data_IF_564210355610
#
_entry.id   IF_564210355610
#
_cell.length_a   1.000
_cell.length_b   1.000
_cell.length_c   1.000
_cell.angle_alpha   90.00
_cell.angle_beta   90.00
_cell.angle_gamma   90.00
#
_symmetry.space_group_name_H-M   'P 1'
#
loop_
_entity.id
_entity.type
_entity.pdbx_description
1 polymer ?
#
# COMPACT_ATOMS: atom_id res chain seq x y z
N UNK A 1 32.34 -43.28 32.88
CA UNK A 1 30.91 -42.26 32.60
C UNK A 1 31.57 -41.46 31.20
N UNK A 2 31.35 -42.14 30.04
CA UNK A 2 31.26 -41.48 28.61
C UNK A 2 30.25 -40.17 28.93
N UNK A 3 30.98 -39.10 28.99
CA UNK A 3 30.50 -37.88 28.56
C UNK A 3 30.04 -37.82 26.86
N UNK A 4 28.60 -37.85 26.55
CA UNK A 4 28.58 -37.85 25.23
C UNK A 4 28.69 -36.47 24.69
N UNK A 5 29.67 -35.90 23.91
CA UNK A 5 29.56 -34.59 23.01
C UNK A 5 28.76 -34.77 22.64
N UNK A 6 27.92 -33.91 22.60
CA UNK A 6 26.93 -33.42 21.25
C UNK A 6 27.63 -32.40 20.71
N UNK A 7 27.81 -32.09 19.53
CA UNK A 7 28.41 -31.46 18.93
C UNK A 7 27.11 -31.30 17.70
N UNK A 8 26.97 -29.69 17.57
CA UNK A 8 25.99 -29.15 16.69
C UNK A 8 27.24 -29.03 15.45
N UNK A 9 26.73 -29.33 14.43
CA UNK A 9 27.09 -29.55 13.05
C UNK A 9 27.23 -28.07 12.38
N UNK A 10 26.94 -27.03 13.16
CA UNK A 10 27.21 -25.56 12.42
C UNK A 10 26.07 -24.86 10.90
N UNK A 11 26.44 -24.46 10.46
CA UNK A 11 25.74 -23.99 9.42
C UNK A 11 26.25 -25.11 8.12
N UNK A 12 26.67 -25.63 8.26
CA UNK A 12 26.83 -26.51 6.92
C UNK A 12 25.60 -27.87 7.10
N UNK A 13 25.55 -28.48 8.75
CA UNK A 13 24.31 -29.26 9.14
C UNK A 13 23.06 -28.43 8.82
N UNK A 14 22.39 -27.58 8.56
CA UNK A 14 21.41 -26.83 9.06
C UNK A 14 20.65 -26.64 7.74
N UNK A 15 18.93 -27.01 7.91
CA UNK A 15 18.20 -27.21 6.52
C UNK A 15 18.48 -28.03 5.51
N UNK A 16 19.40 -28.95 5.82
CA UNK A 16 19.48 -29.90 4.61
C UNK A 16 17.94 -30.73 4.15
N UNK A 17 18.00 -31.07 2.76
CA UNK A 17 17.23 -30.70 2.26
C UNK A 17 16.75 -32.59 2.83
N UNK A 18 15.63 -33.25 2.33
CA UNK A 18 15.17 -34.59 2.33
C UNK A 18 16.01 -35.21 1.72
N UNK A 19 17.00 -35.12 -0.04
CA UNK A 19 17.87 -35.79 -0.15
C UNK A 19 18.77 -35.83 -0.12
N UNK A 20 19.57 -34.40 0.64
CA UNK A 20 20.73 -34.68 1.80
C UNK A 20 20.62 -35.39 2.60
N UNK A 21 19.52 -35.15 3.52
CA UNK A 21 19.35 -36.47 4.49
C UNK A 21 19.61 -37.85 4.27
N UNK A 22 18.91 -38.44 3.07
CA UNK A 22 18.96 -39.52 2.66
C UNK A 22 20.31 -39.86 2.14
N UNK A 23 20.93 -39.20 1.48
CA UNK A 23 22.56 -39.34 1.44
C UNK A 23 23.09 -39.34 2.35
N UNK A 24 23.12 -39.16 3.46
CA UNK A 24 24.00 -38.92 4.86
C UNK A 24 23.46 -40.36 5.52
N UNK A 25 22.46 -40.25 5.43
CA UNK A 25 21.89 -41.48 6.11
C UNK A 25 22.33 -42.88 5.28
N UNK A 26 22.21 -43.20 4.06
CA UNK A 26 23.10 -44.32 3.27
C UNK A 26 24.67 -44.13 3.35
N UNK A 27 25.27 -43.11 3.78
CA UNK A 27 26.81 -43.10 4.02
C UNK A 27 27.04 -44.18 5.21
N UNK A 28 26.01 -44.72 6.34
CA UNK A 28 26.29 -45.21 7.57
C UNK A 28 26.88 -44.77 8.26
N UNK A 29 27.46 -43.06 8.07
CA UNK A 29 27.82 -42.99 9.21
C UNK A 29 27.70 -43.01 10.49
N UNK A 30 28.70 -43.20 11.60
CA UNK A 30 27.83 -43.79 13.18
C UNK A 30 27.88 -42.39 13.66
N UNK A 31 26.69 -41.74 14.68
CA UNK A 31 27.08 -40.99 15.19
C UNK A 31 26.51 -39.37 14.93
N UNK A 32 25.69 -39.53 13.71
CA UNK A 32 24.81 -38.29 12.72
C UNK A 32 23.48 -38.61 13.46
N UNK A 33 22.93 -37.88 14.32
CA UNK A 33 21.27 -37.61 14.45
C UNK A 33 20.64 -36.57 13.52
N UNK A 34 19.63 -36.71 12.87
CA UNK A 34 19.08 -35.70 12.36
C UNK A 34 17.56 -35.24 13.54
N UNK A 35 17.50 -33.66 13.46
CA UNK A 35 16.51 -33.18 14.08
C UNK A 35 15.74 -32.51 13.01
N UNK A 36 14.04 -32.26 12.88
CA UNK A 36 13.04 -31.65 12.48
C UNK A 36 13.61 -30.52 13.01
N UNK A 37 13.48 -29.66 11.73
CA UNK A 37 13.16 -28.14 12.28
C UNK A 37 12.32 -27.56 11.27
N UNK A 38 11.33 -26.45 11.64
CA UNK A 38 10.74 -26.07 10.58
C UNK A 38 11.51 -24.52 10.27
N UNK A 39 10.40 -24.67 9.15
CA UNK A 39 11.28 -23.37 7.81
C UNK A 39 10.22 -22.69 7.46
N UNK A 40 10.04 -21.26 6.97
CA UNK A 40 9.41 -20.96 6.07
C UNK A 40 9.79 -21.09 4.57
N UNK A 41 8.73 -21.21 3.61
CA UNK A 41 8.96 -21.71 2.25
C UNK A 41 8.37 -20.76 1.36
N UNK A 42 8.78 -19.35 0.54
CA UNK A 42 8.26 -18.73 -0.49
C UNK A 42 8.63 -19.32 -1.34
N UNK A 43 7.44 -19.74 -2.20
CA UNK A 43 7.62 -20.38 -3.53
C UNK A 43 7.55 -19.18 -4.70
N UNK A 44 6.58 -18.58 -4.10
CA UNK A 44 6.72 -17.35 -5.77
C UNK A 44 8.04 -16.57 -5.55
N UNK A 45 8.85 -16.32 -4.66
CA UNK A 45 9.67 -15.63 -4.95
C UNK A 45 9.21 -14.22 -4.51
N UNK A 46 9.65 -13.37 -5.72
CA UNK A 46 9.02 -11.64 -5.23
C UNK A 46 7.66 -11.18 -5.34
N UNK A 47 6.88 -12.28 -5.37
CA UNK A 47 5.17 -12.13 -5.07
C UNK A 47 4.52 -11.31 -3.78
N UNK A 48 4.45 -10.00 -4.17
CA UNK A 48 4.13 -8.93 -3.58
C UNK A 48 4.97 -9.27 -1.96
N UNK A 49 6.11 -8.98 -1.46
CA UNK A 49 7.32 -9.36 -0.51
C UNK A 49 6.94 -8.63 0.66
N UNK A 50 6.43 -6.98 0.24
CA UNK A 50 6.37 -6.15 1.57
C UNK A 50 4.70 -6.43 2.05
N UNK A 51 3.93 -6.53 1.30
CA UNK A 51 2.12 -7.59 2.09
C UNK A 51 2.56 -8.72 2.62
N UNK A 52 3.10 -9.72 2.11
CA UNK A 52 3.33 -11.20 2.40
C UNK A 52 4.40 -11.08 3.55
N UNK A 53 5.59 -10.61 3.27
CA UNK A 53 6.37 -10.21 4.32
C UNK A 53 7.19 -11.61 4.40
N UNK A 54 7.93 -11.28 5.41
CA UNK A 54 9.17 -12.99 6.11
C UNK A 54 9.05 -12.79 7.66
N UNK A 55 9.55 -14.15 7.84
CA UNK A 55 9.31 -14.93 9.12
C UNK A 55 11.11 -15.25 9.05
N UNK A 56 11.50 -15.36 10.28
CA UNK A 56 12.81 -15.92 10.70
C UNK A 56 12.84 -16.83 11.89
N UNK A 57 13.98 -18.02 12.15
CA UNK A 57 13.77 -18.75 13.69
C UNK A 57 14.81 -17.64 13.94
N UNK A 58 13.69 -17.03 15.64
CA UNK A 58 14.32 -16.72 16.49
C UNK A 58 15.29 -17.70 17.43
N UNK A 59 16.53 -17.10 17.35
CA UNK A 59 17.54 -17.85 18.50
C UNK A 59 17.50 -18.57 19.40
N UNK A 60 16.71 -17.69 20.76
CA UNK A 60 15.87 -18.14 21.89
C UNK A 60 14.83 -18.69 22.19
N UNK A 61 14.04 -18.54 21.50
CA UNK A 61 12.76 -18.47 21.29
C UNK A 61 12.43 -20.25 21.08
N UNK A 62 13.20 -20.28 19.65
CA UNK A 62 13.59 -21.65 18.96
C UNK A 62 12.28 -21.31 18.05
N UNK A 63 11.31 -20.26 18.10
CA UNK A 63 10.21 -20.19 17.09
C UNK A 63 10.51 -19.47 15.83
N UNK A 64 9.53 -19.42 14.78
CA UNK A 64 9.49 -18.91 13.87
C UNK A 64 8.71 -17.73 14.15
N UNK A 65 9.10 -16.29 13.86
CA UNK A 65 8.88 -15.27 14.07
C UNK A 65 8.71 -14.36 12.48
N UNK A 66 7.46 -13.56 12.87
CA UNK A 66 7.45 -12.67 11.30
C UNK A 66 7.86 -11.22 12.10
N UNK A 67 8.78 -10.86 10.29
CA UNK A 67 9.45 -9.76 10.91
C UNK A 67 8.95 -8.21 10.10
N UNK A 68 7.91 -8.84 8.92
CA UNK A 68 7.61 -8.03 8.12
C UNK A 68 6.45 -8.25 7.41
N UNK A 69 5.43 -7.58 7.23
CA UNK A 69 4.01 -7.54 6.39
C UNK A 69 2.90 -8.74 7.07
N UNK A 70 2.34 -9.32 6.22
CA UNK A 70 1.33 -10.85 7.09
C UNK A 70 1.60 -11.47 7.92
N UNK A 71 3.14 -12.01 7.63
CA UNK A 71 4.20 -12.73 8.92
C UNK A 71 4.21 -12.30 9.73
N UNK A 72 4.61 -11.12 9.94
CA UNK A 72 4.63 -9.57 11.17
C UNK A 72 3.57 -9.82 12.34
N UNK A 73 2.19 -9.41 11.20
CA UNK A 73 0.81 -8.68 11.76
C UNK A 73 0.13 -10.08 12.39
N UNK A 74 0.33 -11.23 11.72
CA UNK A 74 -0.70 -12.06 11.85
C UNK A 74 0.37 -13.45 12.49
N UNK A 75 1.35 -12.95 13.16
CA UNK A 75 2.32 -14.18 14.15
C UNK A 75 2.11 -14.95 15.12
N UNK A 76 1.24 -14.35 15.70
CA UNK A 76 0.18 -15.12 16.53
C UNK A 76 -0.96 -15.85 16.00
N UNK A 77 -1.42 -15.93 15.28
CA UNK A 77 -1.83 -17.38 13.82
C UNK A 77 -1.10 -17.97 13.56
N UNK A 78 0.07 -17.49 13.34
CA UNK A 78 0.75 -18.35 12.64
C UNK A 78 1.28 -19.45 12.88
N UNK A 79 2.16 -19.03 14.79
CA UNK A 79 3.23 -19.62 14.88
C UNK A 79 3.09 -20.81 15.40
N UNK A 80 1.85 -21.11 16.11
CA UNK A 80 1.40 -22.07 16.38
C UNK A 80 1.93 -22.20 17.78
N UNK A 81 1.97 -23.51 18.50
CA UNK A 81 2.34 -23.66 19.83
C UNK A 81 2.96 -25.31 19.89
N UNK A 82 3.81 -25.06 20.94
CA UNK A 82 5.25 -26.12 20.87
C UNK A 82 4.11 -27.45 21.80
N UNK A 83 4.66 -28.57 21.18
CA UNK A 83 4.21 -29.23 21.95
C UNK A 83 5.48 -29.78 23.46
N UNK A 84 4.51 -29.61 25.05
CA UNK A 84 5.84 -29.90 25.62
C UNK A 84 5.73 -31.20 26.52
N UNK A 85 6.86 -31.81 27.25
CA UNK A 85 6.44 -33.35 27.91
C UNK A 85 7.58 -33.01 28.93
N UNK A 86 6.30 -32.91 30.00
CA UNK A 86 6.73 -32.58 31.43
C UNK A 86 7.36 -33.75 32.45
N UNK A 87 8.41 -33.67 32.97
CA UNK A 87 8.60 -35.05 33.54
C UNK A 87 9.41 -34.93 35.11
N UNK A 88 8.84 -35.76 36.13
CA UNK A 88 9.76 -35.03 37.31
C UNK A 88 10.38 -36.39 37.11
N UNK A 89 11.61 -35.58 38.08
CA UNK A 89 12.90 -36.57 38.70
C UNK A 89 12.91 -36.72 40.03
N UNK A 90 13.36 -37.56 40.82
CA UNK A 90 13.78 -37.82 42.13
C UNK A 90 15.15 -36.86 42.23
N UNK A 91 15.57 -37.04 43.40
CA UNK A 91 16.80 -36.40 44.14
C UNK A 91 18.17 -36.65 43.68
N UNK A 92 17.85 -37.63 42.75
CA UNK A 92 19.24 -38.79 42.27
C UNK A 92 18.87 -38.61 40.67
N UNK A 93 17.85 -37.76 40.02
CA UNK A 93 17.94 -37.37 38.29
C UNK A 93 17.34 -38.24 37.73
N UNK A 94 16.53 -39.80 38.52
CA UNK A 94 15.64 -40.62 37.91
C UNK A 94 14.26 -40.24 37.44
N UNK A 95 14.03 -40.56 36.27
CA UNK A 95 12.42 -40.72 36.03
C UNK A 95 11.50 -40.83 37.14
N UNK A 96 10.32 -39.94 37.97
CA UNK A 96 9.66 -40.76 38.14
C UNK A 96 8.15 -41.64 37.77
N UNK A 97 7.95 -42.60 37.64
CA UNK A 97 6.56 -42.77 37.02
C UNK A 97 6.02 -42.60 36.94
N UNK A 98 5.18 -42.55 35.87
CA UNK A 98 3.62 -41.95 36.02
C UNK A 98 3.59 -40.04 35.78
N UNK A 99 4.57 -39.55 35.86
CA UNK A 99 4.73 -38.21 36.10
C UNK A 99 4.95 -37.38 34.62
N UNK A 100 4.74 -38.20 34.01
CA UNK A 100 5.10 -37.35 32.32
C UNK A 100 3.76 -36.99 32.18
N UNK A 101 3.92 -35.63 31.84
CA UNK A 101 2.83 -34.58 31.28
C UNK A 101 2.75 -34.35 29.85
N UNK A 102 2.15 -34.53 28.92
CA UNK A 102 2.26 -34.25 27.33
C UNK A 102 1.28 -33.23 27.01
N UNK A 103 1.79 -32.54 26.47
CA UNK A 103 1.00 -31.65 26.11
C UNK A 103 0.73 -31.62 24.45
N UNK A 104 0.21 -31.82 23.96
CA UNK A 104 0.12 -31.88 22.31
C UNK A 104 0.47 -30.42 21.33
N UNK A 105 1.66 -30.61 20.48
CA UNK A 105 1.89 -29.28 19.69
C UNK A 105 0.38 -28.94 18.93
N UNK A 106 0.43 -27.69 18.93
CA UNK A 106 -0.69 -26.69 18.28
C UNK A 106 -0.11 -26.33 16.80
N UNK A 107 -0.91 -26.94 15.60
CA UNK A 107 -0.51 -26.05 14.75
C UNK A 107 -0.74 -24.72 13.91
N UNK A 108 0.22 -23.82 13.86
CA UNK A 108 -0.38 -22.71 13.75
C UNK A 108 -1.68 -22.46 12.50
N UNK A 109 -2.23 -21.42 12.42
CA UNK A 109 -3.31 -21.26 11.11
C UNK A 109 -3.03 -20.73 10.06
N UNK A 110 -4.13 -21.16 9.30
CA UNK A 110 -3.85 -20.42 7.81
C UNK A 110 -4.64 -18.93 7.43
N UNK A 111 -3.28 -18.12 6.09
CA UNK A 111 -4.02 -16.56 6.61
C UNK A 111 -4.42 -16.72 4.69
N UNK A 112 -5.27 -16.44 4.40
CA UNK A 112 -5.68 -16.25 2.49
C UNK A 112 -5.63 -15.01 2.83
N UNK A 113 -4.98 -14.50 1.44
CA UNK A 113 -4.90 -13.13 1.22
C UNK A 113 -6.15 -12.79 -0.04
N UNK A 114 -6.35 -11.86 0.17
CA UNK A 114 -7.06 -11.07 -1.05
C UNK A 114 -6.52 -10.69 -2.35
N UNK A 115 -4.99 -10.87 -2.26
CA UNK A 115 -4.21 -10.95 -3.86
C UNK A 115 -4.60 -11.54 -4.79
N UNK A 116 -5.08 -11.42 -6.39
CA UNK A 116 -4.99 -12.18 -7.09
C UNK A 116 -3.66 -12.59 -7.32
N UNK A 117 -4.10 -13.66 -8.07
CA UNK A 117 -1.95 -14.13 -8.82
C UNK A 117 -1.83 -13.25 -10.09
N UNK A 118 -2.82 -13.47 -10.88
CA UNK A 118 -2.88 -12.50 -12.20
C UNK A 118 -2.46 -11.15 -12.14
N UNK A 119 -3.23 -10.70 -11.19
CA UNK A 119 -3.25 -9.12 -11.18
C UNK A 119 -2.04 -8.48 -10.30
N UNK A 120 -1.30 -9.34 -9.56
CA UNK A 120 -0.05 -9.59 -8.83
C UNK A 120 1.18 -9.12 -10.00
N UNK A 121 0.79 -10.64 -10.49
CA UNK A 121 2.11 -10.55 -11.68
C UNK A 121 2.09 -9.93 -12.73
N UNK A 122 0.77 -9.24 -13.11
CA UNK A 122 0.92 -8.07 -14.12
C UNK A 122 1.70 -6.74 -13.58
N UNK A 123 1.28 -6.60 -12.11
CA UNK A 123 1.71 -5.33 -11.54
C UNK A 123 3.11 -5.21 -11.38
N UNK A 124 3.67 -6.59 -10.76
CA UNK A 124 5.62 -6.65 -10.74
C UNK A 124 6.06 -6.49 -11.85
N UNK A 125 5.29 -6.91 -12.92
CA UNK A 125 5.92 -7.07 -14.39
C UNK A 125 5.88 -5.45 -15.29
N UNK A 126 5.09 -4.81 -14.49
CA UNK A 126 4.96 -3.43 -15.13
C UNK A 126 5.96 -2.40 -14.14
N UNK A 127 5.68 -2.51 -13.11
CA UNK A 127 7.47 -2.34 -12.40
C UNK A 127 8.51 -2.39 -12.86
N UNK A 128 8.79 -3.94 -13.49
CA UNK A 128 10.26 -4.46 -13.36
C UNK A 128 10.56 -3.45 -14.80
N UNK A 129 9.27 -3.71 -15.77
CA UNK A 129 9.49 -3.03 -17.04
C UNK A 129 9.99 -1.16 -16.89
N UNK A 130 9.26 -1.10 -15.68
CA UNK A 130 9.41 0.75 -15.69
C UNK A 130 10.80 1.32 -15.04
N UNK A 131 10.90 0.51 -14.21
CA UNK A 131 12.76 -0.01 -13.65
C UNK A 131 13.55 0.13 -14.55
N UNK A 132 13.11 -0.89 -15.17
CA UNK A 132 14.44 -0.97 -16.51
C UNK A 132 14.96 0.27 -17.42
N UNK A 133 13.23 0.88 -17.69
CA UNK A 133 13.30 1.93 -18.66
C UNK A 133 13.80 3.44 -18.19
N UNK A 134 13.09 3.26 -17.00
CA UNK A 134 13.71 4.68 -16.09
C UNK A 134 14.43 5.06 -14.86
N UNK A 135 14.80 4.00 -14.57
CA UNK A 135 15.79 3.81 -13.58
C UNK A 135 15.39 4.60 -11.99
N UNK A 136 14.02 4.65 -11.95
CA UNK A 136 13.80 5.59 -11.11
C UNK A 136 14.25 5.33 -9.17
N UNK A 137 14.63 6.14 -8.16
CA UNK A 137 14.68 5.82 -6.85
C UNK A 137 13.79 4.77 -6.34
N UNK A 138 12.85 4.89 -6.60
CA UNK A 138 11.47 4.04 -6.35
C UNK A 138 10.47 4.16 -6.93
N UNK A 139 9.61 2.73 -7.02
CA UNK A 139 8.78 3.16 -7.84
C UNK A 139 7.43 2.36 -6.94
N UNK A 140 6.83 2.08 -6.94
CA UNK A 140 5.18 1.19 -6.36
C UNK A 140 3.96 1.22 -7.05
N UNK A 141 3.06 0.18 -7.13
CA UNK A 141 2.13 0.31 -7.86
C UNK A 141 0.84 -0.43 -6.74
N UNK A 142 -0.45 -0.19 -6.90
CA UNK A 142 -1.38 -0.85 -6.08
C UNK A 142 -2.73 -1.02 -7.01
N UNK A 143 -3.20 -2.07 -6.81
CA UNK A 143 -4.86 -2.61 -6.96
C UNK A 143 -5.87 -2.31 -6.15
N UNK A 144 -6.59 -1.97 -6.05
CA UNK A 144 -8.00 -2.32 -5.18
C UNK A 144 -9.58 -2.79 -5.93
N UNK A 145 -10.01 -3.77 -5.70
CA UNK A 145 -11.49 -3.74 -5.99
C UNK A 145 -12.07 -2.53 -5.31
N UNK A 146 -12.84 -1.64 -6.08
CA UNK A 146 -13.48 -0.19 -5.56
C UNK A 146 -14.99 -0.51 -4.87
N UNK A 147 -15.30 -1.84 -4.99
CA UNK A 147 -16.35 -2.17 -4.60
C UNK A 147 -16.70 -3.01 -2.91
N UNK A 148 -15.36 -3.49 -3.11
CA UNK A 148 -14.98 -4.44 -1.89
C UNK A 148 -14.29 -3.84 -1.07
N UNK A 149 -13.20 -3.15 -1.70
CA UNK A 149 -11.94 -2.49 -0.67
C UNK A 149 -10.87 -3.99 -0.81
N UNK A 150 -10.73 -4.62 -1.02
CA UNK A 150 -9.48 -5.88 -1.42
C UNK A 150 -8.81 -5.59 -1.70
N UNK A 151 -7.20 -5.37 -1.23
CA UNK A 151 -6.07 -4.83 -2.53
C UNK A 151 -5.78 -6.25 -3.28
N UNK A 152 -6.18 -6.15 -4.59
CA UNK A 152 -5.92 -7.33 -5.30
C UNK A 152 -4.47 -7.65 -6.03
N UNK A 153 -3.67 -6.21 -5.58
CA UNK A 153 -2.37 -6.34 -6.51
C UNK A 153 -1.39 -5.40 -5.82
N UNK A 154 0.27 -6.04 -5.44
CA UNK A 154 0.68 -4.23 -4.38
C UNK A 154 1.99 -4.86 -4.75
N UNK A 155 2.60 -3.94 -5.32
CA UNK A 155 4.08 -3.99 -6.13
C UNK A 155 5.16 -2.55 -5.41
N UNK A 156 6.13 -2.70 -5.53
CA UNK A 156 6.88 -1.78 -4.90
C UNK A 156 8.42 -2.32 -5.44
N UNK A 157 8.95 -1.29 -6.04
CA UNK A 157 10.99 -1.15 -5.68
C UNK A 157 11.79 0.00 -5.54
N UNK A 158 12.91 -0.47 -4.78
CA UNK A 158 13.39 -1.44 -4.66
C UNK A 158 12.66 -2.91 -4.09
N UNK A 159 12.79 -4.30 -4.46
CA UNK A 159 12.14 -5.34 -3.76
C UNK A 159 12.82 -5.77 -2.73
N UNK A 160 12.44 -6.71 -2.23
CA UNK A 160 13.38 -8.12 -1.60
C UNK A 160 13.01 -9.03 -1.27
N UNK A 161 13.65 -10.44 -2.14
CA UNK A 161 14.05 -11.91 -1.83
C UNK A 161 13.17 -12.23 -0.61
N UNK A 162 12.06 -12.61 0.07
CA UNK A 162 11.94 -12.80 1.35
C UNK A 162 12.58 -14.58 1.79
N UNK A 163 13.06 -14.83 0.38
CA UNK A 163 13.65 -16.41 0.91
C UNK A 163 15.47 -16.10 1.20
N UNK A 164 15.80 -15.29 0.61
CA UNK A 164 17.31 -15.37 0.73
C UNK A 164 17.89 -13.85 1.38
N UNK A 165 16.90 -13.11 1.81
CA UNK A 165 16.62 -11.63 2.11
C UNK A 165 17.63 -10.40 1.35
N UNK A 166 17.75 -11.09 0.12
CA UNK A 166 18.42 -9.95 -0.75
C UNK A 166 17.84 -8.94 -0.97
N UNK A 167 18.14 -7.71 -1.10
CA UNK A 167 17.45 -6.47 -1.37
C UNK A 167 16.84 -6.17 -0.05
N UNK A 168 16.74 -6.01 1.25
CA UNK A 168 16.05 -6.07 1.92
C UNK A 168 16.36 -4.97 2.60
N UNK A 169 17.85 -4.79 2.69
CA UNK A 169 18.35 -3.50 3.58
C UNK A 169 18.33 -1.89 2.73
N UNK A 170 17.96 -2.53 1.45
CA UNK A 170 17.68 -1.11 0.54
C UNK A 170 16.00 -0.64 0.79
N UNK A 171 15.08 -1.56 1.23
CA UNK A 171 13.66 -1.87 1.20
C UNK A 171 12.91 -2.22 2.12
N UNK A 172 13.22 -2.15 3.27
CA UNK A 172 11.99 -2.52 4.47
C UNK A 172 10.89 -1.44 4.89
N UNK A 173 10.71 -0.85 4.58
CA UNK A 173 9.39 0.12 4.48
C UNK A 173 8.41 -0.31 3.52
N UNK A 174 6.96 -0.46 3.95
CA UNK A 174 6.04 -0.88 3.23
C UNK A 174 4.93 0.33 2.58
N UNK A 175 5.35 0.94 1.14
CA UNK A 175 5.24 1.70 0.59
C UNK A 175 3.48 2.18 0.60
N UNK A 176 3.06 1.24 0.81
CA UNK A 176 1.35 1.65 0.88
C UNK A 176 1.03 2.02 2.12
N UNK A 177 1.65 1.73 3.44
CA UNK A 177 1.16 2.21 4.42
C UNK A 177 2.12 2.97 5.38
N UNK A 178 3.22 3.09 4.82
CA UNK A 178 4.97 3.87 5.53
C UNK A 178 5.29 4.68 5.12
N UNK A 179 4.89 4.99 3.55
CA UNK A 179 5.79 6.16 2.69
C UNK A 179 4.58 7.09 2.74
N UNK A 180 5.07 8.30 3.30
CA UNK A 180 4.60 9.53 3.08
C UNK A 180 4.68 10.02 1.50
N UNK A 181 4.08 10.82 1.09
CA UNK A 181 4.53 11.37 -0.47
C UNK A 181 3.68 12.62 -0.30
N UNK A 182 3.93 13.63 -1.07
CA UNK A 182 2.81 14.83 -1.78
C UNK A 182 2.34 14.04 -2.92
N UNK A 183 0.83 14.47 -3.16
CA UNK A 183 0.31 13.34 -4.12
C UNK A 183 0.51 14.35 -5.53
N UNK A 184 0.41 15.47 -5.30
CA UNK A 184 0.35 16.54 -6.54
C UNK A 184 -1.00 16.57 -7.27
N UNK A 185 -1.28 16.78 -8.27
CA UNK A 185 -2.40 16.76 -9.04
C UNK A 185 -2.94 15.51 -9.09
N UNK A 186 -2.62 14.59 -8.17
CA UNK A 186 -3.46 13.28 -8.26
C UNK A 186 -4.91 13.92 -7.12
N UNK A 187 -4.19 14.51 -6.35
CA UNK A 187 -4.94 15.32 -5.01
C UNK A 187 -6.14 15.95 -5.17
N UNK A 188 -6.07 16.71 -6.64
CA UNK A 188 -7.62 17.53 -7.01
C UNK A 188 -8.17 16.49 -7.29
N UNK A 189 -8.54 15.04 -7.18
CA UNK A 189 -10.13 14.65 -7.72
C UNK A 189 -10.65 14.52 -6.40
N UNK A 190 -10.23 14.53 -5.09
CA UNK A 190 -11.17 15.26 -3.41
C UNK A 190 -11.38 16.69 -3.84
N UNK A 191 -10.74 17.44 -4.11
CA UNK A 191 -11.46 18.86 -4.15
C UNK A 191 -12.34 19.01 -5.54
N UNK A 192 -12.35 18.25 -5.93
CA UNK A 192 -12.95 18.60 -7.36
C UNK A 192 -14.63 17.82 -6.72
N UNK A 193 -14.32 16.41 -6.16
CA UNK A 193 -15.41 16.01 -5.88
C UNK A 193 -16.56 17.00 -4.50
N UNK A 194 -15.78 17.43 -3.61
CA UNK A 194 -15.87 18.50 -2.27
C UNK A 194 -16.89 19.62 -3.48
N UNK A 195 -16.03 19.65 -4.49
CA UNK A 195 -16.64 20.78 -5.30
C UNK A 195 -18.30 21.08 -5.92
N UNK A 196 -18.49 19.59 -6.57
CA UNK A 196 -19.42 19.16 -6.91
C UNK A 196 -20.65 18.79 -5.88
N UNK A 197 -19.81 18.26 -4.47
CA UNK A 197 -20.89 17.64 -3.70
C UNK A 197 -21.49 19.17 -2.95
N UNK A 198 -20.83 20.36 -3.01
CA UNK A 198 -21.07 21.73 -2.46
C UNK A 198 -22.46 22.32 -3.31
N UNK A 199 -22.23 22.08 -4.81
CA UNK A 199 -22.80 22.42 -5.82
C UNK A 199 -22.40 23.87 -6.54
N UNK A 200 -21.10 23.89 -6.58
CA UNK A 200 -20.26 25.22 -6.88
C UNK A 200 -19.70 24.75 -8.20
N UNK A 201 -19.26 23.71 -8.38
CA UNK A 201 -18.60 23.21 -9.65
C UNK A 201 -19.56 23.44 -10.83
N UNK A 202 -19.82 24.15 -11.70
CA UNK A 202 -20.03 24.24 -13.21
C UNK A 202 -19.33 23.63 -14.67
N UNK A 203 -19.44 22.62 -14.90
CA UNK A 203 -18.41 22.60 -15.91
C UNK A 203 -18.29 23.36 -16.77
N UNK A 204 -18.85 23.94 -17.49
CA UNK A 204 -19.15 24.90 -18.45
C UNK A 204 -18.68 26.83 -17.92
N UNK A 205 -19.04 26.39 -16.90
CA UNK A 205 -17.97 28.07 -16.44
C UNK A 205 -17.09 28.88 -16.64
N UNK A 206 -16.74 29.89 -16.78
CA UNK A 206 -15.05 29.67 -17.43
C UNK A 206 -14.55 30.71 -15.90
N UNK A 207 -13.37 30.92 -16.23
CA UNK A 207 -12.37 31.30 -15.84
C UNK A 207 -10.56 31.78 -16.37
N UNK A 208 -9.85 32.45 -15.74
CA UNK A 208 -8.81 32.94 -16.24
C UNK A 208 -7.54 32.04 -15.77
N UNK A 209 -7.34 31.41 -16.57
CA UNK A 209 -6.14 30.68 -16.00
C UNK A 209 -4.67 31.11 -15.83
N UNK A 210 -3.88 30.75 -15.84
CA UNK A 210 -2.26 31.12 -15.88
C UNK A 210 -1.69 31.10 -14.03
N UNK A 211 -1.83 32.36 -13.83
CA UNK A 211 -1.38 32.29 -12.18
C UNK A 211 -2.00 32.76 -11.44
N UNK A 212 -2.15 33.27 -9.93
CA UNK A 212 -2.77 33.51 -8.67
C UNK A 212 -1.76 34.38 -7.96
N UNK A 213 -1.34 35.31 -6.99
CA UNK A 213 -0.79 35.75 -6.08
C UNK A 213 -1.70 35.71 -4.62
N UNK A 214 -1.43 35.05 -3.87
CA UNK A 214 -1.21 34.59 -2.63
C UNK A 214 -0.25 35.50 -1.43
N UNK A 215 -1.11 36.66 -0.94
CA UNK A 215 0.34 37.66 -0.18
C UNK A 215 1.45 37.72 -0.71
N UNK A 216 2.30 37.36 -0.68
CA UNK A 216 3.87 37.52 -1.68
C UNK A 216 4.24 36.57 -2.17
N UNK A 217 3.55 35.19 -2.47
CA UNK A 217 3.57 34.27 -3.32
C UNK A 217 3.09 34.17 -4.35
N UNK A 218 3.51 33.98 -6.25
CA UNK A 218 2.67 33.64 -7.01
C UNK A 218 2.54 32.33 -7.50
N UNK A 219 1.47 31.69 -7.35
CA UNK A 219 1.28 30.66 -7.71
C UNK A 219 0.73 30.44 -9.62
N UNK A 220 1.66 29.33 -9.92
CA UNK A 220 1.61 29.41 -11.99
C UNK A 220 0.95 27.98 -12.34
N UNK A 221 0.04 28.12 -13.28
CA UNK A 221 -0.33 26.75 -13.63
C UNK A 221 1.43 26.26 -14.27
N UNK A 222 1.03 24.66 -14.29
CA UNK A 222 2.38 24.33 -14.94
C UNK A 222 2.88 24.76 -16.22
N UNK A 223 2.35 25.19 -17.21
CA UNK A 223 3.04 26.28 -18.26
C UNK A 223 3.29 27.21 -18.10
N UNK A 224 3.13 27.92 -17.04
CA UNK A 224 3.60 29.26 -16.78
C UNK A 224 2.70 30.55 -17.07
N UNK A 225 2.41 30.26 -18.05
CA UNK A 225 1.49 31.08 -19.03
C UNK A 225 0.05 31.01 -19.10
N UNK A 226 -0.30 30.06 -18.68
CA UNK A 226 -1.83 29.69 -18.79
C UNK A 226 -2.94 29.39 -20.13
N UNK A 227 -3.73 29.19 -20.56
CA UNK A 227 -4.43 29.08 -21.63
C UNK A 227 -5.63 29.98 -21.54
N UNK A 228 -5.44 31.06 -21.01
CA UNK A 228 -6.16 32.51 -21.32
C UNK A 228 -7.73 32.18 -20.36
N UNK A 229 -8.62 32.33 -21.35
CA UNK A 229 -9.87 31.92 -19.94
C UNK A 229 -10.64 30.56 -20.91
N UNK A 230 -10.46 29.54 -19.76
CA UNK A 230 -11.42 28.16 -20.06
C UNK A 230 -12.07 28.13 -19.47
N UNK A 231 -13.06 26.97 -19.91
CA UNK A 231 -13.96 26.34 -18.82
C UNK A 231 -12.95 25.49 -17.36
N UNK A 232 -14.25 25.18 -16.47
CA UNK A 232 -13.73 24.66 -15.60
C UNK A 232 -13.61 22.93 -15.72
N UNK A 233 -14.00 22.08 -17.13
CA UNK A 233 -13.76 21.34 -17.65
C UNK A 233 -12.54 21.19 -18.46
N UNK A 234 -12.41 22.18 -19.27
CA UNK A 234 -11.14 22.40 -20.04
C UNK A 234 -9.74 22.68 -19.15
N UNK A 235 -9.58 23.02 -17.96
CA UNK A 235 -8.91 23.53 -16.38
C UNK A 235 -9.09 22.39 -16.22
N UNK A 236 -9.43 21.33 -15.56
CA UNK A 236 -8.87 19.70 -15.17
C UNK A 236 -8.69 19.04 -16.01
N UNK A 237 -9.06 19.17 -17.61
CA UNK A 237 -8.10 18.27 -18.69
C UNK A 237 -7.14 18.88 -18.64
N UNK A 238 -6.37 20.27 -18.30
CA UNK A 238 -4.99 20.81 -18.55
C UNK A 238 -4.03 20.75 -16.96
N UNK A 239 -4.83 20.26 -16.19
CA UNK A 239 -4.37 19.91 -14.60
C UNK A 239 -4.19 21.06 -13.52
N UNK A 240 -5.25 22.23 -14.21
CA UNK A 240 -5.03 23.86 -13.86
C UNK A 240 -4.47 23.69 -12.03
N UNK A 241 -3.59 24.58 -11.64
CA UNK A 241 -3.67 24.87 -10.19
C UNK A 241 -4.60 26.05 -9.69
N UNK A 242 -4.43 27.03 -10.60
CA UNK A 242 -5.64 27.57 -10.59
C UNK A 242 -7.10 27.51 -10.42
N UNK A 243 -7.33 26.77 -10.94
CA UNK A 243 -9.09 26.18 -11.10
C UNK A 243 -8.76 25.45 -9.54
N UNK A 244 -8.10 24.61 -9.10
CA UNK A 244 -8.40 23.99 -7.52
C UNK A 244 -8.48 25.21 -6.89
N UNK A 245 -7.43 25.70 -6.86
CA UNK A 245 -7.23 27.11 -5.82
C UNK A 245 -9.06 27.71 -5.71
N UNK A 246 -9.44 28.60 -7.21
CA UNK A 246 -10.28 29.17 -7.18
C UNK A 246 -11.81 28.20 -6.67
N UNK A 247 -11.67 26.88 -6.78
CA UNK A 247 -12.51 25.87 -6.33
C UNK A 247 -12.94 25.84 -5.13
N UNK A 248 -11.77 25.56 -4.12
CA UNK A 248 -11.54 26.19 -2.91
C UNK A 248 -12.14 27.11 -1.88
N UNK A 249 -11.58 27.99 -2.89
CA UNK A 249 -12.29 29.71 -2.19
C UNK A 249 -13.98 29.63 -2.55
N UNK A 250 -14.41 28.57 -3.57
CA UNK A 250 -16.10 28.62 -4.14
C UNK A 250 -16.52 27.63 -2.58
N UNK A 251 -15.88 26.65 -2.27
CA UNK A 251 -16.23 25.87 -1.13
C UNK A 251 -16.08 26.69 -0.15
N UNK A 252 -15.09 27.17 -0.06
CA UNK A 252 -14.70 28.06 1.47
C UNK A 252 -13.81 26.98 2.22
N UNK A 253 -12.96 27.94 2.48
CA UNK A 253 -11.49 27.12 2.71
C UNK A 253 -11.83 25.85 4.18
N UNK A 254 -12.25 26.33 5.42
CA UNK A 254 -12.65 25.64 5.91
C UNK A 254 -13.43 24.77 6.38
N UNK A 255 -14.26 24.59 4.73
CA UNK A 255 -15.23 23.60 5.08
C UNK A 255 -14.43 22.51 3.80
N UNK A 256 -13.70 23.27 2.81
CA UNK A 256 -12.70 22.24 1.95
C UNK A 256 -12.00 21.03 2.88
N UNK A 257 -11.18 21.59 4.37
CA UNK A 257 -10.11 21.56 5.00
C UNK A 257 -10.90 20.24 5.29
N UNK A 258 -12.88 20.58 5.71
CA UNK A 258 -13.43 19.35 6.85
C UNK A 258 -13.54 17.95 5.38
N UNK A 259 -13.73 18.41 4.48
CA UNK A 259 -14.15 17.55 3.13
C UNK A 259 -12.51 16.62 3.15
N UNK A 260 -11.25 16.95 3.25
CA UNK A 260 -10.09 16.14 3.40
C UNK A 260 -10.18 15.20 4.55
N UNK A 261 -10.57 15.53 5.73
CA UNK A 261 -10.47 14.96 7.13
C UNK A 261 -11.70 14.06 7.16
N UNK A 262 -12.67 13.61 6.58
CA UNK A 262 -13.58 13.35 6.02
C UNK A 262 -13.29 12.07 4.83
N UNK A 263 -12.19 12.61 3.89
CA UNK A 263 -12.18 11.47 2.93
C UNK A 263 -10.85 10.56 3.69
N UNK A 264 -10.24 10.96 4.87
CA UNK A 264 -9.63 10.30 6.12
C UNK A 264 -7.85 10.67 5.90
N UNK A 265 -7.70 11.98 5.32
CA UNK A 265 -6.31 12.69 5.14
C UNK A 265 -5.58 13.01 6.84
N UNK A 266 -4.53 12.63 6.88
CA UNK A 266 -4.20 13.16 8.54
C UNK A 266 -4.52 11.85 8.99
N UNK A 267 -5.14 10.66 8.92
CA UNK A 267 -5.39 9.69 9.93
C UNK A 267 -4.94 8.34 9.29
N UNK A 268 -4.72 7.03 9.94
CA UNK A 268 -4.24 5.87 9.78
C UNK A 268 -5.97 5.27 8.82
N UNK A 269 -5.57 4.74 7.64
CA UNK A 269 -7.00 4.19 7.15
C UNK A 269 -7.43 3.22 8.15
N UNK A 270 -6.80 2.81 9.24
CA UNK A 270 -7.46 1.38 9.78
C UNK A 270 -7.59 0.40 9.29
N UNK A 271 -6.46 -0.11 8.10
CA UNK A 271 -6.09 -1.48 7.52
C UNK A 271 -5.41 -2.21 8.71
N UNK A 272 -5.54 -3.50 8.85
CA UNK A 272 -4.52 -4.85 9.49
C UNK A 272 -3.48 -4.40 9.37
N UNK A 273 -2.30 -3.01 8.95
CA UNK A 273 -1.12 -3.26 9.11
C UNK A 273 -0.59 -2.12 10.34
N UNK A 274 0.02 -2.63 11.53
CA UNK A 274 1.21 -2.17 12.52
C UNK A 274 2.02 -1.05 11.84
N UNK A 275 2.10 -0.13 12.17
CA UNK A 275 2.82 0.84 12.04
C UNK A 275 2.53 1.65 10.68
N UNK A 276 1.14 1.73 10.46
CA UNK A 276 0.42 2.58 9.25
C UNK A 276 0.35 4.48 10.03
N UNK A 277 1.37 5.08 9.10
CA UNK A 277 1.44 6.48 9.93
C UNK A 277 0.89 7.31 8.67
N UNK A 278 0.36 8.41 9.31
CA UNK A 278 -1.30 9.14 9.48
C UNK A 278 -1.26 10.62 7.98
N UNK A 279 0.36 10.40 7.36
CA UNK A 279 0.70 11.88 6.81
C UNK A 279 0.24 13.07 7.39
N UNK A 280 0.52 14.08 6.81
CA UNK A 280 -0.24 15.60 7.54
C UNK A 280 -0.80 16.63 6.49
N UNK A 281 -1.68 17.41 6.92
CA UNK A 281 -2.30 18.15 6.33
C UNK A 281 -2.13 19.41 6.98
N UNK A 282 -0.97 20.26 6.76
CA UNK A 282 -0.97 21.16 7.61
C UNK A 282 -1.81 22.56 7.07
N UNK A 283 -2.14 23.41 7.95
CA UNK A 283 -3.70 24.37 7.22
C UNK A 283 -3.18 25.73 8.16
N UNK A 284 -2.25 25.92 8.90
CA UNK A 284 -2.08 27.20 9.41
C UNK A 284 -2.00 28.91 8.68
N UNK A 285 -0.92 28.64 7.71
CA UNK A 285 -0.59 29.78 6.40
C UNK A 285 -1.58 29.78 5.26
N UNK A 286 -1.61 30.73 5.25
CA UNK A 286 -2.77 30.87 3.78
C UNK A 286 -2.04 30.31 2.84
N UNK A 287 -1.03 30.06 2.48
CA UNK A 287 -0.16 29.34 1.30
C UNK A 287 -0.41 28.31 1.47
N UNK A 288 -0.09 27.62 2.63
CA UNK A 288 -0.51 26.17 2.81
C UNK A 288 -1.55 25.30 2.43
N UNK A 289 -2.79 26.09 2.93
CA UNK A 289 -3.86 26.35 2.49
C UNK A 289 -4.71 26.00 0.77
N UNK A 290 -3.75 26.60 0.28
CA UNK A 290 -4.20 27.19 -1.39
C UNK A 290 -3.05 26.15 -1.89
N UNK A 291 -1.80 25.60 -1.22
CA UNK A 291 -0.95 24.46 -2.09
C UNK A 291 -1.83 23.54 -1.66
N UNK A 292 -2.42 22.88 -0.86
CA UNK A 292 -2.96 21.67 -0.59
C UNK A 292 -3.96 21.00 -1.32
N UNK A 293 -4.51 22.30 -2.56
CA UNK A 293 -6.13 22.10 -3.50
C UNK A 293 -5.29 21.72 -4.34
N UNK A 294 -3.59 21.71 -4.67
CA UNK A 294 -3.41 20.67 -6.14
C UNK A 294 -2.22 19.38 -5.18
N UNK A 295 -2.79 19.30 -4.24
CA UNK A 295 -1.63 18.46 -3.63
C UNK A 295 -0.03 18.59 -3.31
N UNK A 296 -0.31 19.86 -2.73
CA UNK A 296 1.59 20.50 -2.77
C UNK A 296 1.38 20.23 -1.00
N UNK A 297 2.48 20.64 -0.08
CA UNK A 297 2.37 20.74 1.07
C UNK A 297 1.46 19.62 2.11
N UNK A 298 0.55 19.05 1.81
CA UNK A 298 -0.05 17.89 2.14
C UNK A 298 0.85 16.77 2.44
N UNK A 299 1.24 15.81 2.91
CA UNK A 299 1.16 14.24 3.02
C UNK A 299 0.70 13.61 3.00
N UNK A 300 0.36 12.46 2.18
CA UNK A 300 -0.29 11.15 2.81
C UNK A 300 0.08 9.77 2.14
N UNK A 301 -0.68 8.79 2.23
CA UNK A 301 -0.23 7.55 2.02
C UNK A 301 -0.83 6.88 1.15
N UNK A 302 -0.38 5.91 0.12
CA UNK A 302 -0.88 5.69 -0.95
C UNK A 302 -2.26 4.60 -0.02
N UNK A 303 -2.20 4.03 0.06
CA UNK A 303 -3.41 3.65 1.09
C UNK A 303 -4.59 4.52 1.67
N UNK A 304 -3.94 5.65 1.99
CA UNK A 304 -5.09 6.99 2.56
C UNK A 304 -5.93 7.35 0.63
N UNK A 305 -4.76 7.67 -0.11
CA UNK A 305 -5.64 7.60 -1.75
C UNK A 305 -6.06 7.12 -1.87
N UNK A 306 -6.10 5.47 -1.67
CA UNK A 306 -6.96 4.57 -2.29
C UNK A 306 -8.45 4.65 -1.74
N UNK A 307 -8.28 4.44 -0.20
CA UNK A 307 -9.18 4.64 0.44
C UNK A 307 -10.52 5.49 0.19
N UNK A 308 -9.88 7.13 -0.27
CA UNK A 308 -10.66 8.02 -0.30
C UNK A 308 -11.06 8.20 -1.82
N UNK A 309 -10.15 7.45 -2.82
CA UNK A 309 -10.76 6.95 -4.37
C UNK A 309 -11.68 6.08 -4.06
N UNK A 310 -11.83 5.21 -3.18
CA UNK A 310 -13.03 4.57 -3.24
C UNK A 310 -14.36 5.03 -3.50
N UNK A 311 -14.92 6.31 -2.66
CA UNK A 311 -15.83 6.70 -2.64
C UNK A 311 -16.30 7.58 -3.67
N UNK A 312 -14.95 7.69 -4.51
CA UNK A 312 -15.13 8.46 -5.93
C UNK A 312 -15.75 7.08 -7.03
N UNK A 313 -15.58 5.88 -6.73
CA UNK A 313 -15.45 4.96 -7.66
C UNK A 313 -16.78 4.27 -7.13
N UNK A 314 -17.19 4.15 -6.36
CA UNK A 314 -18.20 3.15 -5.98
C UNK A 314 -19.37 4.16 -5.14
N UNK A 315 -19.27 4.72 -6.08
CA UNK A 315 -21.22 5.13 -5.54
C UNK A 315 -21.40 6.34 -4.49
N UNK A 316 -20.33 6.61 -4.12
CA UNK A 316 -19.90 7.90 -2.49
C UNK A 316 -19.27 6.66 -1.56
N UNK A 317 -19.93 5.08 -1.28
CA UNK A 317 -18.97 4.31 -0.38
C UNK A 317 -18.09 4.47 -0.31
N UNK A 318 -17.50 5.11 0.98
CA UNK A 318 -15.92 4.85 1.23
C UNK A 318 -15.90 3.51 2.13
N UNK A 319 -14.60 2.87 1.74
CA UNK A 319 -13.99 1.46 1.89
C UNK A 319 -12.87 1.78 2.45
N UNK A 320 -12.66 0.67 3.30
CA UNK A 320 -11.14 0.22 3.83
C UNK A 320 -10.41 -0.49 3.23
N UNK A 321 -9.38 -0.49 2.58
CA UNK A 321 -8.31 -1.32 2.06
C UNK A 321 -8.39 -1.99 2.87
N UNK A 322 -8.25 -3.41 2.35
CA UNK A 322 -8.02 -4.27 3.30
C UNK A 322 -6.79 -5.77 2.46
N UNK A 323 -6.07 -6.51 2.98
CA UNK A 323 -5.34 -7.51 2.49
C UNK A 323 -5.22 -8.99 2.79
N UNK A 324 -5.99 -8.83 3.91
CA UNK A 324 -6.59 -10.86 4.06
C UNK A 324 -7.98 -10.77 4.25
N UNK A 325 -8.07 -11.84 3.96
CA UNK A 325 -9.30 -12.23 3.34
C UNK A 325 -10.02 -13.39 4.38
N UNK A 326 -9.12 -14.02 5.17
CA UNK A 326 -9.72 -15.32 6.03
C UNK A 326 -8.58 -15.51 6.68
N UNK A 327 -9.33 -15.51 8.14
CA UNK A 327 -7.84 -16.50 9.29
C UNK A 327 -8.75 -17.88 9.88
N UNK A 328 -8.06 -18.89 9.59
CA UNK A 328 -8.25 -20.28 9.70
C UNK A 328 -7.37 -20.90 10.85
N UNK A 329 -7.87 -21.94 11.69
CA UNK A 329 -7.23 -23.57 12.28
C UNK A 329 -7.72 -24.45 11.70
N UNK A 330 -7.08 -25.29 12.23
CA UNK A 330 -7.62 -27.04 12.33
C UNK A 330 -9.09 -27.17 12.46
N UNK A 331 -9.58 -26.55 13.35
CA UNK A 331 -11.10 -26.47 13.50
C UNK A 331 -12.39 -25.22 13.83
N UNK A 332 -11.66 -23.95 13.14
CA UNK A 332 -12.36 -23.08 13.19
C UNK A 332 -11.90 -21.99 12.08
N UNK A 333 -12.90 -20.94 11.77
CA UNK A 333 -12.70 -19.91 10.97
C UNK A 333 -12.65 -18.49 11.71
N UNK A 334 -11.27 -18.25 12.19
CA UNK A 334 -10.74 -17.50 13.16
C UNK A 334 -11.31 -15.84 12.97
N UNK A 335 -11.07 -15.38 11.62
CA UNK A 335 -11.48 -14.34 10.93
C UNK A 335 -11.94 -14.53 9.59
N UNK A 336 -13.33 -13.98 9.43
CA UNK A 336 -12.99 -13.35 8.11
C UNK A 336 -13.30 -12.15 7.61
N UNK A 337 -12.77 -11.52 6.75
CA UNK A 337 -13.12 -9.96 6.42
C UNK A 337 -14.58 -10.00 5.31
N UNK A 338 -14.85 -8.78 5.91
CA UNK A 338 -16.04 -8.27 4.95
C UNK A 338 -15.80 -6.60 4.82
N UNK A 339 -16.55 -6.47 3.41
CA UNK A 339 -16.23 -5.14 2.91
C UNK A 339 -16.56 -3.85 4.53
N UNK A 340 -15.78 -3.12 4.92
CA UNK A 340 -16.02 -2.59 6.09
C UNK A 340 -16.43 -0.47 5.10
N UNK A 341 -17.59 -0.44 5.20
CA UNK A 341 -17.78 1.35 4.81
C UNK A 341 -17.32 2.48 6.26
N UNK A 342 -16.86 3.07 6.07
CA UNK A 342 -17.38 4.67 6.47
C UNK A 342 -17.96 5.74 5.91
N UNK A 343 -18.44 7.01 6.69
CA UNK A 343 -19.13 7.77 6.48
C UNK A 343 -18.91 8.24 4.99
N UNK A 344 -19.20 8.35 4.29
CA UNK A 344 -18.42 9.16 2.92
C UNK A 344 -18.67 10.65 2.88
N UNK A 345 -17.88 11.28 2.68
CA UNK A 345 -17.88 13.08 2.60
C UNK A 345 -18.68 13.50 0.97
N UNK A 346 -19.30 12.72 0.41
CA UNK A 346 -20.28 12.43 -0.71
C UNK A 346 -20.66 12.02 -0.97
N UNK A 347 -22.20 12.06 -1.98
CA UNK A 347 -23.51 11.37 -1.95
C UNK A 347 -22.86 10.83 -3.58
N UNK A 348 -24.17 9.55 -3.82
CA UNK A 348 -23.45 9.05 -5.39
C UNK A 348 -23.68 9.71 -6.04
N UNK A 349 -24.57 10.86 -6.63
CA UNK A 349 -24.69 11.77 -7.31
C UNK A 349 -23.59 12.27 -7.95
N UNK A 350 -22.84 12.90 -6.86
CA UNK A 350 -21.17 13.78 -6.84
C UNK A 350 -20.29 12.88 -7.27
N UNK A 351 -20.11 11.27 -6.59
CA UNK A 351 -19.19 10.42 -7.36
C UNK A 351 -19.59 9.98 -8.73
N UNK A 352 -20.82 10.07 -9.05
CA UNK A 352 -21.13 10.17 -10.42
C UNK A 352 -20.92 11.01 -11.72
N UNK A 353 -21.10 12.51 -10.80
CA UNK A 353 -20.41 13.77 -11.59
C UNK A 353 -19.07 14.06 -11.63
N UNK A 354 -18.40 13.38 -10.60
CA UNK A 354 -17.07 13.16 -10.47
C UNK A 354 -16.11 12.37 -11.24
N UNK A 355 -17.03 11.07 -11.19
CA UNK A 355 -16.44 10.06 -12.23
C UNK A 355 -16.33 10.55 -13.24
N UNK A 356 -17.48 11.39 -14.42
CA UNK A 356 -17.74 11.83 -15.76
C UNK A 356 -16.36 12.81 -15.74
N UNK A 357 -15.78 13.58 -15.16
CA UNK A 357 -15.05 14.58 -14.96
C UNK A 357 -13.46 13.87 -15.52
N UNK A 358 -13.58 13.05 -14.32
CA UNK A 358 -12.25 12.23 -14.54
C UNK A 358 -12.10 11.45 -15.90
N UNK A 359 -13.05 11.28 -16.18
CA UNK A 359 -13.34 9.97 -17.45
C UNK A 359 -12.91 11.30 -18.87
N UNK A 360 -13.12 12.56 -18.91
CA UNK A 360 -13.03 13.35 -19.35
C UNK A 360 -11.03 13.90 -19.72
N UNK A 361 -10.52 13.69 -18.40
CA UNK A 361 -9.13 14.30 -18.08
C UNK A 361 -8.11 13.26 -19.03
N UNK A 362 -8.73 12.10 -18.88
CA UNK A 362 -8.31 10.99 -19.93
C UNK A 362 -8.45 11.24 -21.06
N UNK A 363 -9.87 10.87 -21.64
CA UNK A 363 -10.43 10.69 -23.02
C UNK A 363 -10.83 11.95 -23.42
N UNK A 364 -10.65 13.04 -23.14
CA UNK A 364 -10.51 14.48 -23.49
C UNK A 364 -9.91 15.44 -24.44
N UNK A 365 -10.04 16.01 -25.41
CA UNK A 365 -9.32 16.58 -26.19
C UNK A 365 -8.71 18.08 -25.89
N UNK A 366 -9.16 18.73 -24.90
CA UNK A 366 -8.72 19.98 -24.58
C UNK A 366 -6.89 20.05 -24.19
N UNK A 367 -6.52 19.10 -23.73
CA UNK A 367 -5.02 18.57 -23.21
C UNK A 367 -4.17 18.45 -24.50
N UNK A 368 -5.11 18.00 -25.96
CA UNK A 368 -3.98 17.39 -26.67
C UNK A 368 -4.16 15.47 -26.60
N UNK A 369 -3.39 15.04 -27.23
CA UNK A 369 -3.12 13.45 -26.90
C UNK A 369 -2.98 13.03 -25.96
N UNK A 370 -3.42 12.11 -24.92
CA UNK A 370 -3.70 11.57 -23.79
C UNK A 370 -2.94 10.32 -23.58
N UNK A 371 -1.62 10.06 -23.32
CA UNK A 371 -1.03 8.46 -23.71
C UNK A 371 -1.43 7.33 -22.84
N UNK A 372 -2.40 7.72 -21.97
CA UNK A 372 -3.22 7.09 -20.95
C UNK A 372 -4.64 6.27 -21.82
N UNK A 373 -4.92 7.12 -22.85
CA UNK A 373 -6.16 7.05 -23.62
C UNK A 373 -5.84 5.11 -24.04
N UNK A 374 -7.11 4.77 -24.18
CA UNK A 374 -6.82 3.30 -24.53
C UNK A 374 -7.74 3.31 -25.27
N UNK A 375 -7.74 2.24 -26.17
CA UNK A 375 -8.77 2.26 -27.11
C UNK A 375 -9.78 0.72 -27.42
N UNK A 376 -9.47 0.19 -26.28
CA UNK A 376 -10.69 -1.14 -26.01
C UNK A 376 -11.07 -0.32 -24.68
N UNK A 377 -10.75 0.11 -23.76
CA UNK A 377 -11.03 0.51 -22.51
C UNK A 377 -11.02 1.91 -22.06
N UNK A 378 -12.58 2.32 -21.51
CA UNK A 378 -12.55 3.81 -20.67
C UNK A 378 -11.93 3.31 -19.73
N UNK A 379 -10.60 4.13 -19.66
CA UNK A 379 -9.89 4.09 -18.21
C UNK A 379 -10.21 5.47 -17.43
N UNK A 380 -10.31 6.18 -16.15
CA UNK A 380 -10.60 7.59 -16.12
C UNK A 380 -9.49 7.88 -14.86
N UNK A 381 -8.90 8.79 -14.58
CA UNK A 381 -8.29 9.15 -13.61
C UNK A 381 -7.04 10.68 -13.54
N UNK A 382 -6.59 10.97 -13.31
CA UNK A 382 -5.64 11.91 -12.32
C UNK A 382 -4.04 11.17 -12.77
N UNK A 383 -3.41 12.52 -13.62
CA UNK A 383 -1.56 12.54 -13.05
C UNK A 383 -1.67 13.07 -12.48
N UNK A 384 -0.46 13.08 -11.86
CA UNK A 384 0.26 13.57 -10.57
C UNK A 384 1.77 14.11 -11.25
N UNK A 385 2.10 14.90 -10.69
CA UNK A 385 3.93 15.29 -10.86
C UNK A 385 3.61 16.67 -9.80
N UNK A 386 4.65 15.72 -8.93
CA UNK A 386 5.09 16.89 -7.76
C UNK A 386 6.64 17.22 -7.35
N UNK A 387 7.04 17.94 -6.70
CA UNK A 387 8.05 17.84 -6.38
C UNK A 387 8.78 17.25 -5.30
N UNK A 388 9.44 17.05 -5.26
CA UNK A 388 10.08 16.04 -3.94
C UNK A 388 10.43 16.94 -2.99
N UNK A 389 10.47 16.98 -1.68
CA UNK A 389 10.48 17.49 -0.26
C UNK A 389 12.07 16.90 -0.14
N UNK A 390 12.99 18.03 0.19
CA UNK A 390 13.70 18.06 0.83
C UNK A 390 14.19 18.07 2.55
N UNK A 391 14.26 16.64 3.27
CA UNK A 391 14.07 16.71 4.44
C UNK A 391 15.08 16.89 5.35
N UNK A 392 16.73 17.15 4.77
CA UNK A 392 17.76 17.54 5.55
C UNK A 392 17.29 19.53 5.56
N UNK A 393 17.38 20.18 4.32
CA UNK A 393 17.19 21.25 4.28
C UNK A 393 16.05 22.26 4.59
N UNK A 394 14.96 21.57 4.21
CA UNK A 394 13.40 21.76 3.95
C UNK A 394 13.49 22.83 2.68
N UNK A 395 12.21 22.57 2.23
CA UNK A 395 11.68 22.82 0.97
C UNK A 395 11.72 22.01 -0.10
N UNK A 396 11.66 22.15 -1.20
CA UNK A 396 12.18 21.27 -2.23
C UNK A 396 13.55 21.29 -2.89
N UNK A 397 13.78 19.75 -3.37
CA UNK A 397 15.26 19.43 -3.70
C UNK A 397 15.32 20.60 -5.02
N UNK A 398 16.23 21.50 -4.54
CA UNK A 398 16.68 22.35 -6.04
C UNK A 398 18.14 21.35 -7.13
N UNK A 399 17.60 21.67 -7.79
CA UNK A 399 18.67 21.14 -9.10
C UNK A 399 17.78 19.76 -10.03
N UNK A 400 18.16 19.29 -10.55
CA UNK A 400 18.26 18.33 -11.55
C UNK A 400 17.18 17.25 -11.30
N UNK A 401 15.92 17.41 -11.73
CA UNK A 401 15.01 16.92 -12.07
C UNK A 401 14.29 15.20 -10.98
N UNK A 402 14.51 15.81 -9.75
CA UNK A 402 13.60 14.45 -9.02
C UNK A 402 12.06 14.99 -8.97
N UNK A 403 11.11 14.52 -9.41
CA UNK A 403 10.07 14.51 -9.42
C UNK A 403 9.46 13.40 -8.76
N UNK A 404 8.32 13.63 -8.06
CA UNK A 404 7.33 12.38 -8.11
C UNK A 404 6.33 12.38 -9.04
N UNK A 405 6.25 11.47 -10.09
CA UNK A 405 5.73 11.44 -11.07
C UNK A 405 4.17 10.11 -10.61
N UNK A 406 3.10 10.32 -10.71
CA UNK A 406 1.77 9.46 -10.20
C UNK A 406 0.73 9.47 -11.06
N UNK A 407 -0.15 8.62 -11.22
CA UNK A 407 -1.47 7.99 -11.29
C UNK A 407 -2.32 7.97 -10.87
N UNK A 408 -3.65 8.38 -10.30
CA UNK A 408 -4.42 7.50 -9.67
C UNK A 408 -5.64 7.44 -10.84
N UNK A 409 -6.55 6.17 -10.71
CA UNK A 409 -7.34 6.05 -11.77
C UNK A 409 -8.25 4.69 -11.44
N UNK A 410 -8.93 4.67 -12.07
CA UNK A 410 -10.14 3.43 -12.36
C UNK A 410 -10.82 3.01 -13.42
N UNK A 411 -10.83 1.52 -13.49
CA UNK A 411 -11.20 0.91 -14.87
C UNK A 411 -12.16 -0.52 -14.23
N UNK A 412 -13.14 -0.46 -15.39
CA UNK A 412 -13.74 0.20 -16.09
C UNK A 412 -14.58 0.58 -15.71
N UNK A 413 -14.82 2.32 -16.22
CA UNK A 413 -15.35 3.27 -16.32
C UNK A 413 -16.95 2.88 -16.30
N UNK A 414 -17.14 1.81 -16.73
CA UNK A 414 -18.67 1.00 -16.76
C UNK A 414 -18.50 -0.09 -16.55
N UNK A 415 -19.64 -0.64 -15.63
CA UNK A 415 -19.76 -2.33 -15.88
C UNK A 415 -20.61 -2.87 -16.62
N UNK A 416 -21.70 -1.39 -17.51
CA UNK A 416 -22.38 -2.17 -18.05
C UNK A 416 -21.93 -3.48 -19.74
N UNK A 417 -20.98 -3.02 -20.12
CA UNK A 417 -19.83 -3.45 -20.83
C UNK A 417 -19.19 -4.54 -20.87
N UNK A 418 -19.32 -5.53 -20.04
CA UNK A 418 -18.18 -6.74 -20.10
C UNK A 418 -19.45 -7.89 -20.64
#
# INVERSE_FOLDING_TARGET
GSEMCIRDSGKAGQNLSFNQKKALESSKLTGITFMNTKKRFYPNGLFAPHLVGFAEMNSKTKQIEGQLGAEKVFNSYLQGDFGKTEFNKDIWGTLIPDSTRITSPQKGGDISLTLDKNIQYYTENALDHLDKLYEPKSSFAYVVDAKTGEILAGAQRPAFNPKTREGFGASWVNALYQQQIEPGSTFKVFGLAAAIEEGVYERDKTYMSGHRTIGNHTIYDWNQTGWGQITYNEGLQHSSNVLMMRLQDEVGTDKMKMYYDQFGFGKPTGGLYNGEIKGQVPWEKEIQKKTTAFGQTITVTPAQMLKGMTSIVNDGEMLKPYYVKKIEDEHSVLFKAKPETEKSPISKETSEKTRRELTDVVNGNAAGENPYKLEEYKLAGKTGTAQVLDEENGGYVEGNYQYLTSFIGYAPVSYTHL
#
